data_IF_953662227568
#
_entry.id   IF_953662227568
#
_cell.length_a   1.000
_cell.length_b   1.000
_cell.length_c   1.000
_cell.angle_alpha   90.00
_cell.angle_beta   90.00
_cell.angle_gamma   90.00
#
_symmetry.space_group_name_H-M   'P 1'
#
loop_
_entity.id
_entity.type
_entity.pdbx_description
1 polymer ?
#
# COMPACT_ATOMS: atom_id res chain seq x y z
N UNK A 1 7.27 11.26 -25.52
CA UNK A 1 7.22 9.51 -25.23
C UNK A 1 7.63 10.30 -23.35
N UNK A 2 6.81 10.66 -22.61
CA UNK A 2 7.05 10.81 -21.02
C UNK A 2 7.83 10.04 -20.57
N UNK A 3 9.00 8.90 -20.28
CA UNK A 3 9.40 8.48 -19.49
C UNK A 3 9.25 8.61 -18.36
N UNK A 4 8.05 9.00 -17.55
CA UNK A 4 8.50 9.11 -16.22
C UNK A 4 9.31 8.62 -15.41
N UNK A 5 9.65 9.32 -14.66
CA UNK A 5 11.02 8.70 -13.92
C UNK A 5 9.99 7.94 -12.65
N UNK A 6 9.71 6.81 -12.88
CA UNK A 6 9.67 6.03 -11.10
C UNK A 6 10.83 6.22 -10.11
N UNK A 7 10.78 7.44 -9.67
CA UNK A 7 11.12 7.49 -8.37
C UNK A 7 10.52 6.29 -7.72
N UNK A 8 11.46 5.30 -6.97
CA UNK A 8 11.14 4.33 -5.73
C UNK A 8 10.29 5.01 -4.79
N UNK A 9 9.04 4.43 -4.60
CA UNK A 9 8.64 5.49 -3.54
C UNK A 9 8.64 4.78 -1.90
N UNK A 10 9.95 5.13 -1.19
CA UNK A 10 10.22 4.95 -0.11
C UNK A 10 9.17 5.92 0.76
N UNK A 11 8.70 5.01 2.35
CA UNK A 11 8.28 6.15 3.16
C UNK A 11 9.15 6.56 3.66
N UNK A 12 9.23 7.67 4.62
CA UNK A 12 10.03 8.15 5.37
C UNK A 12 10.21 7.11 7.09
N UNK A 13 10.63 6.42 6.71
CA UNK A 13 11.04 5.40 8.02
C UNK A 13 10.31 5.67 9.39
N UNK A 14 11.10 7.30 9.69
CA UNK A 14 11.58 7.62 10.88
C UNK A 14 9.65 8.51 11.40
N UNK A 15 8.62 8.46 10.41
CA UNK A 15 7.49 9.30 10.46
C UNK A 15 6.48 8.13 10.67
N UNK A 16 6.66 7.11 9.89
CA UNK A 16 6.30 5.48 9.25
C UNK A 16 6.43 4.85 11.13
N UNK A 17 7.78 4.64 11.86
CA UNK A 17 7.59 4.39 12.81
C UNK A 17 6.57 5.18 14.17
N UNK A 18 6.97 6.12 14.43
CA UNK A 18 6.20 7.00 14.62
C UNK A 18 4.91 6.50 14.71
N UNK A 19 4.05 6.49 13.61
CA UNK A 19 2.88 6.56 13.49
C UNK A 19 2.48 5.06 13.67
N UNK A 20 3.62 3.89 13.68
CA UNK A 20 2.86 2.92 14.22
C UNK A 20 3.17 2.58 15.34
N UNK A 21 4.21 3.26 16.11
CA UNK A 21 4.00 3.21 18.06
C UNK A 21 3.07 3.91 18.02
N UNK A 22 2.41 4.75 17.68
CA UNK A 22 1.36 5.68 18.00
C UNK A 22 -0.14 4.61 18.16
N UNK A 23 -0.12 3.95 16.75
CA UNK A 23 -1.47 3.04 16.45
C UNK A 23 -1.69 1.62 16.72
N UNK A 24 -0.39 1.14 17.08
CA UNK A 24 -0.03 -0.40 17.23
C UNK A 24 0.39 -0.29 18.86
N UNK A 25 1.06 0.26 19.32
CA UNK A 25 2.23 0.40 20.74
C UNK A 25 3.30 0.75 20.12
N UNK A 26 4.63 0.76 21.38
CA UNK A 26 5.49 1.34 21.18
C UNK A 26 6.45 -0.06 20.63
N UNK A 27 7.50 0.47 19.53
CA UNK A 27 8.13 -1.32 19.38
C UNK A 27 7.26 -2.32 18.93
N UNK A 28 5.81 -1.88 18.45
CA UNK A 28 5.15 -3.48 18.16
C UNK A 28 5.06 -3.61 16.97
N UNK A 29 5.53 -3.29 15.65
CA UNK A 29 5.79 -3.29 14.01
C UNK A 29 7.25 -2.39 14.60
N UNK A 30 8.00 -2.97 13.21
CA UNK A 30 9.05 -2.11 12.44
C UNK A 30 8.85 -1.57 11.30
N UNK A 31 9.61 -0.30 11.15
CA UNK A 31 9.12 0.54 9.77
C UNK A 31 9.36 -0.41 8.65
N UNK A 32 10.83 -0.54 8.86
CA UNK A 32 11.51 -1.11 8.41
C UNK A 32 11.34 -2.28 7.20
N UNK A 33 10.28 -3.04 7.96
CA UNK A 33 9.41 -4.06 7.38
C UNK A 33 8.35 -4.13 6.47
N UNK A 34 7.54 -2.68 6.74
CA UNK A 34 6.52 -2.08 5.90
C UNK A 34 6.04 -3.09 4.49
N UNK A 35 6.65 -3.29 3.85
CA UNK A 35 6.43 -3.70 2.81
C UNK A 35 5.99 -5.28 2.86
N UNK A 36 6.53 -5.97 3.98
CA UNK A 36 6.32 -7.72 4.19
C UNK A 36 4.90 -7.27 5.33
N UNK A 37 4.46 -6.22 6.15
CA UNK A 37 3.90 -6.14 6.83
C UNK A 37 2.35 -5.65 5.74
N UNK A 38 2.78 -4.52 4.88
CA UNK A 38 1.73 -4.40 3.64
C UNK A 38 0.88 -5.97 2.89
N UNK A 39 2.30 -6.37 2.26
CA UNK A 39 2.40 -8.00 1.34
C UNK A 39 1.03 -8.82 2.60
N UNK A 40 1.07 -8.75 3.79
CA UNK A 40 0.91 -9.72 4.20
C UNK A 40 -0.87 -9.48 4.78
N UNK A 41 -1.23 -8.04 5.11
CA UNK A 41 -2.29 -7.43 5.33
C UNK A 41 -3.02 -7.68 3.48
N UNK A 42 -2.37 -7.50 2.32
CA UNK A 42 -3.60 -7.68 1.26
C UNK A 42 -3.52 -8.95 0.96
N UNK A 43 -2.90 -9.77 1.70
CA UNK A 43 -3.20 -11.53 0.99
C UNK A 43 -4.25 -11.72 1.48
N UNK A 44 -4.92 -10.90 2.81
CA UNK A 44 -6.32 -11.29 3.40
C UNK A 44 -7.26 -10.08 3.07
N UNK A 45 -7.24 -9.09 2.04
CA UNK A 45 -8.29 -8.07 1.88
C UNK A 45 -9.34 -8.93 0.97
N UNK A 46 -10.59 -8.40 1.01
CA UNK A 46 -11.49 -8.51 0.06
C UNK A 46 -11.01 -7.66 -1.36
N UNK A 47 -10.17 -7.67 -2.16
CA UNK A 47 -10.46 -6.92 -3.28
C UNK A 47 -11.51 -6.17 -3.75
N UNK A 48 -13.17 -6.81 -3.74
CA UNK A 48 -14.23 -6.60 -4.46
C UNK A 48 -14.18 -5.26 -3.53
N UNK A 49 -14.50 -5.95 -2.01
CA UNK A 49 -14.84 -3.98 -0.77
C UNK A 49 -13.51 -3.30 -1.20
N UNK A 50 -12.56 -3.74 -1.03
CA UNK A 50 -11.71 -2.27 -1.67
C UNK A 50 -11.88 -1.59 -2.71
N UNK A 51 -11.91 -2.31 -4.07
CA UNK A 51 -12.26 -1.59 -4.77
C UNK A 51 -13.83 -1.10 -5.06
N UNK A 52 -14.80 -1.23 -4.06
CA UNK A 52 -16.29 -0.36 -4.09
C UNK A 52 -15.94 0.99 -3.16
N UNK A 53 -14.80 0.66 -1.89
CA UNK A 53 -14.29 1.47 -0.93
C UNK A 53 -13.87 2.59 -1.61
N UNK A 54 -12.98 2.76 -2.49
CA UNK A 54 -12.37 3.57 -2.91
C UNK A 54 -12.65 4.24 -4.49
N UNK A 55 -13.57 3.50 -5.03
CA UNK A 55 -14.49 4.22 -6.33
C UNK A 55 -14.89 5.54 -6.34
N UNK A 56 -15.32 6.13 -5.19
CA UNK A 56 -16.21 7.19 -5.46
C UNK A 56 -14.99 7.98 -5.18
N UNK A 57 -14.12 7.85 -5.03
CA UNK A 57 -12.73 8.80 -4.85
C UNK A 57 -11.81 9.56 -6.18
N UNK A 58 -12.21 8.19 -6.42
CA UNK A 58 -11.34 8.02 -8.38
C UNK A 58 -12.00 8.87 -9.11
N UNK A 59 -11.42 10.18 -9.96
CA UNK A 59 -11.71 10.76 -10.94
C UNK A 59 -12.17 10.38 -12.10
N UNK A 60 -11.16 8.70 -12.53
CA UNK A 60 -12.26 7.37 -13.16
C UNK A 60 -12.07 6.27 -12.51
N UNK A 61 -13.66 5.97 -11.97
CA UNK A 61 -14.07 5.32 -11.27
C UNK A 61 -14.14 3.34 -12.29
N UNK A 62 -13.70 3.65 -13.63
CA UNK A 62 -13.27 2.45 -14.07
C UNK A 62 -11.87 1.72 -13.49
N UNK A 63 -10.87 2.78 -13.17
CA UNK A 63 -9.89 2.04 -12.50
C UNK A 63 -9.70 1.56 -11.30
N UNK A 64 -10.96 1.68 -10.23
CA UNK A 64 -11.18 0.90 -9.22
C UNK A 64 -10.73 -0.80 -9.49
N UNK A 65 -10.97 -0.94 -10.65
CA UNK A 65 -10.66 -2.61 -11.01
C UNK A 65 -9.44 -2.43 -10.59
N UNK A 66 -8.38 -2.07 -11.10
CA UNK A 66 -6.61 -2.28 -10.99
C UNK A 66 -6.79 -2.26 -9.67
N UNK A 67 -7.43 -2.26 -8.78
CA UNK A 67 -7.61 -2.61 -7.47
C UNK A 67 -7.69 -4.22 -6.47
N UNK A 68 -6.70 -4.45 -7.54
CA UNK A 68 -6.77 -6.13 -7.13
C UNK A 68 -5.59 -6.87 -6.45
N UNK A 69 -5.51 -7.89 -5.89
CA UNK A 69 -4.00 -8.17 -5.25
C UNK A 69 -3.69 -8.88 -5.90
N UNK A 70 -3.43 -9.15 -7.45
CA UNK A 70 -2.37 -9.21 -8.08
C UNK A 70 -1.39 -7.59 -8.25
N UNK A 71 -2.04 -6.92 -8.67
CA UNK A 71 -1.57 -5.93 -8.72
C UNK A 71 -1.38 -5.14 -7.97
N UNK A 72 -1.49 -5.37 -6.55
CA UNK A 72 -1.25 -4.45 -5.27
C UNK A 72 0.17 -5.67 -4.34
N UNK A 73 0.11 -6.81 -4.85
CA UNK A 73 1.05 -7.70 -4.88
C UNK A 73 2.56 -7.20 -5.76
N UNK A 74 1.82 -7.32 -6.81
CA UNK A 74 3.10 -6.50 -7.85
C UNK A 74 3.80 -5.20 -7.57
N UNK A 75 3.27 -4.43 -7.38
CA UNK A 75 3.66 -2.85 -7.02
C UNK A 75 4.40 -3.01 -5.21
N UNK A 76 4.36 -4.38 -4.60
CA UNK A 76 5.07 -4.12 -3.04
C UNK A 76 6.43 -5.12 -3.38
N UNK A 77 6.52 -6.41 -4.05
CA UNK A 77 7.81 -6.61 -4.29
C UNK A 77 8.71 -5.90 -4.85
N UNK A 78 9.60 -6.32 -3.96
CA UNK A 78 11.13 -5.42 -4.33
C UNK A 78 11.68 -5.96 -5.60
N UNK A 79 12.21 -5.20 -6.40
CA UNK A 79 13.17 -5.41 -7.54
C UNK A 79 14.03 -6.17 -7.18
#
# INVERSE_FOLDING_TARGET
MFKGWKTPVEPNLAQLQNALDQTQGKEALDSANWRNLLINKVQNLDDAVLASDVKPFLEHWQEAALLNRENLQAILKPE
#
